data_IF_568477086595
#
_entry.id   IF_568477086595
#
_cell.length_a   1.000
_cell.length_b   1.000
_cell.length_c   1.000
_cell.angle_alpha   90.00
_cell.angle_beta   90.00
_cell.angle_gamma   90.00
#
_symmetry.space_group_name_H-M   'P 1'
#
loop_
_entity.id
_entity.type
_entity.pdbx_description
1 polymer ?
#
# COMPACT_ATOMS: atom_id res chain seq x y z
N UNK A 1 -24.63 20.81 -11.59
CA UNK A 1 -23.34 21.27 -11.79
C UNK A 1 -22.50 21.50 -10.75
N UNK A 2 -22.17 20.64 -10.37
CA UNK A 2 -20.73 20.72 -8.83
C UNK A 2 -19.68 21.46 -9.54
N UNK A 3 -19.32 22.82 -8.32
CA UNK A 3 -18.59 23.57 -8.83
C UNK A 3 -17.01 23.00 -8.13
N UNK A 4 -16.22 22.49 -9.00
CA UNK A 4 -15.05 22.17 -8.57
C UNK A 4 -14.45 23.09 -7.19
N UNK A 5 -14.02 23.26 -6.51
CA UNK A 5 -13.68 24.36 -5.40
C UNK A 5 -12.08 24.24 -6.02
N UNK A 6 -11.62 25.62 -5.59
CA UNK A 6 -10.03 25.99 -6.16
C UNK A 6 -9.18 25.40 -5.09
N UNK A 7 -8.63 24.40 -5.78
CA UNK A 7 -6.86 24.31 -5.06
C UNK A 7 -6.52 25.30 -4.21
N UNK A 8 -6.03 25.02 -2.87
CA UNK A 8 -4.89 25.95 -2.35
C UNK A 8 -3.79 26.12 -2.66
N UNK A 9 -3.29 27.27 -2.41
CA UNK A 9 -2.16 27.99 -3.39
C UNK A 9 -0.86 27.00 -2.98
N UNK A 10 -0.79 26.49 -1.80
CA UNK A 10 -0.13 26.16 -1.52
C UNK A 10 1.51 24.50 -1.88
N UNK A 11 0.12 23.87 -2.51
CA UNK A 11 0.41 22.93 -3.70
C UNK A 11 1.25 22.87 -4.66
N UNK A 12 0.86 24.29 -5.17
CA UNK A 12 1.36 24.52 -6.69
C UNK A 12 2.87 24.81 -6.31
N UNK A 13 3.01 25.38 -5.39
CA UNK A 13 4.63 26.25 -4.86
C UNK A 13 5.75 24.95 -4.66
N UNK A 14 4.96 24.12 -3.93
CA UNK A 14 5.96 22.83 -3.58
C UNK A 14 5.81 21.63 -4.65
N UNK A 15 4.93 21.81 -5.26
CA UNK A 15 4.73 21.44 -6.88
C UNK A 15 6.44 21.83 -8.08
N UNK A 16 6.18 22.97 -7.79
CA UNK A 16 7.23 23.50 -8.99
C UNK A 16 8.59 23.51 -7.83
N UNK A 17 8.94 23.81 -6.82
CA UNK A 17 10.42 23.08 -6.10
C UNK A 17 10.86 22.13 -6.56
N UNK A 18 9.75 20.61 -6.82
CA UNK A 18 10.17 19.46 -7.17
C UNK A 18 10.89 19.10 -8.36
N UNK A 19 10.33 19.70 -9.55
CA UNK A 19 10.88 20.38 -10.56
C UNK A 19 12.18 20.65 -11.20
N UNK A 20 12.65 21.10 -10.09
CA UNK A 20 13.90 21.87 -10.47
C UNK A 20 15.12 20.73 -10.27
N UNK A 21 14.87 19.32 -10.39
CA UNK A 21 15.69 18.16 -10.28
C UNK A 21 16.75 18.35 -11.45
N UNK A 22 17.59 17.71 -11.73
CA UNK A 22 18.49 17.28 -13.12
C UNK A 22 17.49 16.32 -13.49
N UNK A 23 16.66 16.66 -14.79
CA UNK A 23 15.62 15.53 -15.45
C UNK A 23 16.91 13.90 -15.51
N UNK A 24 16.41 12.89 -15.24
CA UNK A 24 17.35 12.00 -15.43
C UNK A 24 17.91 10.87 -13.80
N UNK A 25 17.42 12.31 -12.79
CA UNK A 25 18.05 11.60 -11.29
C UNK A 25 17.16 11.05 -10.29
N UNK A 26 16.50 10.81 -10.48
CA UNK A 26 14.74 10.71 -9.68
C UNK A 26 14.40 8.90 -10.09
N UNK A 27 14.55 7.87 -8.88
CA UNK A 27 13.89 6.64 -9.04
C UNK A 27 12.41 7.33 -8.51
N UNK A 28 10.92 7.00 -9.15
CA UNK A 28 10.10 6.98 -8.62
C UNK A 28 9.37 5.38 -8.47
N UNK A 29 8.97 5.35 -6.79
CA UNK A 29 8.33 4.04 -6.60
C UNK A 29 7.12 4.35 -6.61
N UNK A 30 6.44 3.47 -7.52
CA UNK A 30 4.74 3.29 -7.23
C UNK A 30 4.42 2.24 -6.66
N UNK A 31 3.39 2.56 -5.35
CA UNK A 31 2.58 1.64 -5.20
C UNK A 31 1.68 0.99 -6.05
N UNK A 32 1.21 -0.49 -6.02
CA UNK A 32 0.04 -1.01 -7.01
C UNK A 32 -0.60 0.16 -7.36
N UNK A 33 -1.44 0.61 -6.47
CA UNK A 33 -2.99 1.60 -6.28
C UNK A 33 -2.66 2.43 -6.38
N UNK A 34 -1.34 2.92 -6.46
CA UNK A 34 -0.78 4.57 -7.14
C UNK A 34 -0.57 4.67 -8.35
N UNK A 35 -0.12 2.84 -8.91
CA UNK A 35 0.04 2.94 -10.69
C UNK A 35 -1.40 2.46 -11.31
N UNK A 36 -2.03 1.89 -10.37
CA UNK A 36 -3.46 1.63 -10.86
C UNK A 36 -4.29 2.61 -11.01
N UNK A 37 -4.25 3.25 -10.06
CA UNK A 37 -4.94 4.77 -10.25
C UNK A 37 -4.77 5.76 -11.30
N UNK A 38 -3.57 6.20 -11.38
CA UNK A 38 -2.78 6.60 -12.81
C UNK A 38 -3.00 6.26 -13.92
N UNK A 39 -2.99 5.15 -14.23
CA UNK A 39 -2.84 4.17 -15.52
C UNK A 39 -4.52 4.44 -15.90
N UNK A 40 -5.62 4.07 -14.53
CA UNK A 40 -6.72 4.16 -14.99
C UNK A 40 -7.14 5.67 -15.23
N UNK A 41 -6.37 6.81 -14.59
CA UNK A 41 -7.06 7.98 -14.93
C UNK A 41 -6.74 8.79 -16.43
N UNK A 42 -5.59 8.15 -16.97
CA UNK A 42 -4.86 8.20 -17.90
C UNK A 42 -5.17 7.42 -19.24
N UNK A 43 -5.79 6.46 -18.63
CA UNK A 43 -5.83 4.84 -20.06
C UNK A 43 -4.69 4.62 -20.41
N UNK A 44 -3.46 4.85 -19.24
CA UNK A 44 -2.22 4.59 -19.56
C UNK A 44 -2.17 2.69 -19.55
N UNK A 45 -1.48 1.85 -20.29
CA UNK A 45 -0.19 0.82 -19.87
C UNK A 45 0.75 1.35 -19.24
N UNK A 46 0.99 -0.02 -18.11
CA UNK A 46 1.99 0.31 -17.37
C UNK A 46 3.62 1.00 -17.71
N UNK A 47 3.60 0.11 -19.13
CA UNK A 47 5.28 1.01 -19.87
C UNK A 47 4.74 2.20 -20.54
N UNK A 48 3.37 2.80 -20.81
CA UNK A 48 3.12 3.98 -21.27
C UNK A 48 3.33 5.29 -19.77
N UNK A 49 2.99 4.42 -18.67
CA UNK A 49 2.92 5.58 -17.04
C UNK A 49 4.65 5.80 -17.46
N UNK A 50 5.13 4.79 -17.02
CA UNK A 50 6.37 4.38 -16.90
C UNK A 50 7.54 5.46 -17.54
N UNK A 51 6.95 5.96 -19.09
CA UNK A 51 7.55 6.61 -20.11
C UNK A 51 7.45 7.61 -19.78
N UNK A 52 5.56 8.48 -19.29
CA UNK A 52 5.09 9.59 -18.91
C UNK A 52 5.50 10.33 -17.77
N UNK A 53 6.39 9.38 -16.67
CA UNK A 53 7.12 9.61 -15.68
C UNK A 53 8.40 10.09 -15.93
N UNK A 54 8.95 9.09 -17.02
CA UNK A 54 10.52 9.17 -17.42
C UNK A 54 10.24 10.77 -17.70
N UNK A 55 9.51 11.11 -18.40
CA UNK A 55 9.18 12.90 -19.22
C UNK A 55 9.29 13.87 -17.90
N UNK A 56 8.59 13.67 -16.96
CA UNK A 56 9.02 14.12 -15.18
C UNK A 56 10.25 13.79 -14.71
N UNK A 57 11.11 13.37 -15.27
CA UNK A 57 12.55 13.20 -14.82
C UNK A 57 12.83 12.46 -14.50
N UNK A 58 11.53 10.59 -14.05
CA UNK A 58 12.34 10.19 -13.71
C UNK A 58 13.42 8.87 -14.27
N UNK A 59 14.38 8.64 -13.95
CA UNK A 59 15.18 7.95 -14.61
C UNK A 59 15.18 6.19 -14.28
N UNK A 60 14.65 6.06 -13.59
CA UNK A 60 13.62 4.51 -13.18
C UNK A 60 12.34 4.67 -12.56
N UNK A 61 11.40 4.24 -12.96
CA UNK A 61 10.57 3.66 -12.02
C UNK A 61 10.04 2.12 -11.51
N UNK A 62 9.93 2.29 -10.47
CA UNK A 62 10.07 1.03 -9.69
C UNK A 62 9.02 0.82 -9.71
N UNK A 63 8.13 -0.37 -9.84
CA UNK A 63 6.26 -1.18 -9.34
C UNK A 63 6.69 -1.42 -7.86
N UNK A 64 5.80 -2.19 -7.77
CA UNK A 64 5.62 -2.87 -5.98
C UNK A 64 5.83 -3.89 -6.34
N UNK A 65 6.56 -4.11 -7.87
CA UNK A 65 7.79 -5.03 -7.64
C UNK A 65 8.96 -5.13 -7.96
N UNK A 66 9.40 -4.14 -7.34
CA UNK A 66 10.49 -3.59 -7.18
C UNK A 66 11.46 -4.51 -6.07
N UNK A 67 12.60 -4.99 -5.92
CA UNK A 67 13.67 -5.69 -5.27
C UNK A 67 12.94 -5.40 -3.86
N UNK A 68 12.33 -6.61 -3.44
CA UNK A 68 11.45 -7.25 -2.21
C UNK A 68 11.86 -6.65 -1.00
N UNK A 69 12.55 -5.93 -0.32
CA UNK A 69 13.17 -5.63 0.70
C UNK A 69 12.14 -5.71 1.70
N UNK A 70 11.48 -4.78 1.68
CA UNK A 70 10.27 -4.41 2.63
C UNK A 70 9.31 -6.01 2.57
N UNK A 71 8.81 -6.57 1.62
CA UNK A 71 8.35 -8.01 1.58
C UNK A 71 8.57 -9.05 1.98
N UNK A 72 10.14 -9.24 1.57
CA UNK A 72 11.01 -10.04 2.23
C UNK A 72 11.00 -10.20 3.64
N UNK A 73 11.41 -8.49 4.15
CA UNK A 73 11.46 -8.58 5.48
C UNK A 73 10.00 -8.93 6.22
N UNK A 74 8.70 -8.41 5.71
CA UNK A 74 7.70 -8.89 6.47
C UNK A 74 7.32 -10.32 6.17
N UNK A 75 7.88 -10.88 5.19
CA UNK A 75 8.05 -12.65 4.73
C UNK A 75 8.56 -13.46 6.27
N UNK A 76 9.79 -12.64 6.40
CA UNK A 76 10.82 -13.02 7.26
C UNK A 76 10.06 -13.07 8.60
N UNK A 77 9.36 -12.37 9.22
CA UNK A 77 8.80 -12.14 10.50
C UNK A 77 7.50 -12.65 10.70
N UNK A 78 6.75 -12.80 9.21
CA UNK A 78 5.45 -13.51 9.62
C UNK A 78 6.17 -14.70 10.01
N UNK A 79 6.94 -15.69 9.52
CA UNK A 79 7.52 -17.05 9.84
C UNK A 79 8.14 -16.80 11.10
N UNK A 80 8.87 -16.14 11.87
CA UNK A 80 9.10 -16.10 13.06
C UNK A 80 8.08 -15.86 14.16
N UNK A 81 6.90 -15.05 13.62
CA UNK A 81 5.78 -15.01 14.48
C UNK A 81 5.00 -16.27 14.38
N UNK A 82 4.97 -17.12 13.48
CA UNK A 82 3.76 -18.15 13.51
C UNK A 82 4.82 -19.23 14.52
N UNK A 83 6.09 -19.11 14.66
CA UNK A 83 6.98 -20.18 15.17
C UNK A 83 6.86 -19.59 16.68
N UNK A 84 6.56 -18.23 17.12
CA UNK A 84 6.65 -17.83 18.22
C UNK A 84 5.40 -17.50 19.25
N UNK A 85 4.26 -17.80 18.10
CA UNK A 85 2.87 -18.30 17.90
C UNK A 85 2.68 -16.64 18.60
N UNK A 86 2.88 -15.46 18.38
CA UNK A 86 2.89 -14.16 18.53
C UNK A 86 2.14 -13.42 17.20
N UNK A 87 0.51 -14.06 17.62
CA UNK A 87 -0.73 -13.76 16.59
C UNK A 87 -1.71 -12.94 17.39
N UNK A 88 -2.83 -12.61 16.90
CA UNK A 88 -2.53 -11.80 15.42
C UNK A 88 -1.61 -10.83 15.25
N UNK A 89 -1.56 -11.18 13.85
CA UNK A 89 -0.42 -9.95 13.44
C UNK A 89 -1.04 -9.01 11.94
N UNK A 90 -0.84 -7.73 12.70
CA UNK A 90 -1.54 -6.66 11.23
C UNK A 90 -0.37 -6.43 10.76
N UNK A 91 -0.39 -6.28 9.32
CA UNK A 91 0.28 -5.97 8.09
C UNK A 91 -0.26 -5.30 7.38
N UNK A 92 0.78 -3.98 7.07
CA UNK A 92 0.51 -3.48 5.94
C UNK A 92 -1.03 -1.98 6.48
N UNK A 93 -0.71 -1.91 7.53
CA UNK A 93 -1.47 -1.26 8.32
C UNK A 93 -1.59 0.08 7.94
N UNK A 94 -2.68 0.91 7.59
CA UNK A 94 -2.25 2.31 7.65
C UNK A 94 -1.99 3.29 8.47
N UNK A 95 -0.77 4.38 8.59
CA UNK A 95 -0.03 4.68 9.39
C UNK A 95 -0.85 5.33 10.05
N UNK A 96 -1.77 6.52 9.84
CA UNK A 96 -2.96 6.77 10.43
C UNK A 96 -3.69 5.86 11.32
N UNK A 97 -4.30 5.02 11.46
CA UNK A 97 -5.03 3.81 11.94
C UNK A 97 -4.24 3.51 13.13
N UNK A 98 -3.34 2.78 12.66
CA UNK A 98 -1.97 2.44 13.63
C UNK A 98 -1.74 3.08 14.60
N UNK A 99 -1.47 4.61 14.21
CA UNK A 99 -1.35 5.57 15.33
C UNK A 99 -2.25 5.62 16.22
N UNK A 100 -3.58 6.26 15.56
CA UNK A 100 -4.90 5.85 16.44
C UNK A 100 -5.24 4.64 17.45
N UNK A 101 -5.32 3.75 16.99
CA UNK A 101 -4.98 2.67 18.00
C UNK A 101 -4.51 1.98 18.47
N UNK A 102 -2.94 2.65 18.62
CA UNK A 102 -1.62 2.43 19.07
C UNK A 102 -1.83 3.45 20.59
N UNK A 103 -2.91 4.79 20.14
CA UNK A 103 -3.52 5.38 21.18
C UNK A 103 -4.01 5.01 22.25
N UNK A 104 -4.91 4.28 21.66
CA UNK A 104 -5.94 3.48 22.87
C UNK A 104 -5.34 2.33 23.31
N UNK A 105 -4.81 1.14 22.40
CA UNK A 105 -4.09 0.15 23.25
C UNK A 105 -3.06 0.12 22.45
N UNK A 106 -1.46 0.73 23.29
CA UNK A 106 -0.62 0.64 23.74
C UNK A 106 0.12 -0.65 23.69
N UNK A 107 -0.45 -1.63 24.09
CA UNK A 107 0.20 -3.07 24.49
C UNK A 107 -0.20 -3.86 23.08
N UNK A 108 -0.65 -3.10 22.11
CA UNK A 108 -1.07 -4.06 20.43
C UNK A 108 0.40 -3.43 19.84
N UNK A 109 0.95 -2.96 20.40
CA UNK A 109 2.61 -2.53 19.47
C UNK A 109 3.12 -3.53 18.73
N UNK A 110 3.29 -4.73 20.20
CA UNK A 110 3.86 -5.86 19.42
C UNK A 110 3.38 -7.06 17.89
N UNK A 111 1.98 -6.46 17.61
CA UNK A 111 1.44 -6.44 16.71
C UNK A 111 1.39 -6.45 15.32
N UNK A 112 1.73 -5.23 15.75
CA UNK A 112 1.99 -4.61 14.14
C UNK A 112 3.21 -4.75 13.41
N UNK A 113 3.55 -4.79 11.76
CA UNK A 113 4.14 -5.08 10.96
C UNK A 113 5.36 -3.47 12.00
N UNK A 114 6.62 -3.64 11.82
CA UNK A 114 7.22 -2.77 12.21
C UNK A 114 7.12 -1.63 10.85
N UNK A 115 7.30 -0.28 11.27
CA UNK A 115 7.31 0.56 9.98
C UNK A 115 8.85 0.63 9.90
N UNK A 116 8.76 0.17 8.18
CA UNK A 116 9.73 -0.18 7.95
C UNK A 116 10.58 0.82 6.74
N UNK A 117 11.03 2.29 6.83
CA UNK A 117 11.32 3.19 6.26
C UNK A 117 12.65 2.48 5.05
N UNK A 118 12.32 2.27 3.98
CA UNK A 118 13.82 2.49 2.96
C UNK A 118 14.43 3.66 3.02
N UNK A 119 15.00 4.24 3.18
CA UNK A 119 15.95 5.61 3.08
C UNK A 119 16.36 5.69 2.29
N UNK A 120 16.10 6.37 1.29
CA UNK A 120 16.96 6.68 -0.51
C UNK A 120 16.36 8.29 -0.55
N UNK A 121 17.89 8.87 -0.48
CA UNK A 121 17.90 10.19 -0.83
C UNK A 121 17.47 10.19 -2.48
N UNK A 122 17.26 9.47 -3.13
CA UNK A 122 17.34 9.73 -4.43
C UNK A 122 15.81 9.11 -5.15
N UNK A 123 15.01 9.20 -4.51
CA UNK A 123 13.36 8.25 -3.73
C UNK A 123 12.56 9.12 -4.41
N UNK A 124 11.57 9.08 -4.99
CA UNK A 124 10.16 9.87 -5.21
C UNK A 124 8.85 8.56 -4.93
N UNK A 125 8.53 8.69 -3.80
CA UNK A 125 7.24 8.13 -3.64
C UNK A 125 6.06 8.45 -4.30
N UNK A 126 5.14 7.41 -4.89
CA UNK A 126 3.49 8.02 -5.11
C UNK A 126 2.69 7.31 -4.28
N UNK A 127 1.96 7.63 -3.33
CA UNK A 127 0.94 7.11 -2.45
C UNK A 127 -0.07 7.66 -2.85
N UNK A 128 -1.21 6.18 -2.08
CA UNK A 128 -2.41 6.68 -2.45
C UNK A 128 -3.10 7.78 -1.70
N UNK A 129 -2.49 8.10 -0.38
CA UNK A 129 -2.67 9.14 0.61
C UNK A 129 -2.02 9.96 1.49
N UNK A 130 -2.76 11.39 1.70
CA UNK A 130 -1.71 12.32 2.57
C UNK A 130 -1.07 11.82 3.74
N UNK A 131 -1.86 10.63 4.36
CA UNK A 131 -1.13 9.97 6.00
C UNK A 131 -0.23 9.20 5.39
N UNK A 132 0.03 8.38 4.24
CA UNK A 132 1.54 7.56 3.97
C UNK A 132 2.56 8.93 3.31
N UNK A 133 1.56 9.93 2.57
CA UNK A 133 2.96 11.05 2.06
C UNK A 133 3.92 11.74 3.13
N UNK A 134 2.73 12.14 4.38
CA UNK A 134 3.51 12.69 6.10
C UNK A 134 4.47 11.32 6.78
N UNK A 135 4.44 10.19 6.75
CA UNK A 135 4.67 8.66 7.36
C UNK A 135 5.89 9.08 6.23
N UNK A 136 6.07 8.80 5.30
CA UNK A 136 7.30 8.60 3.96
C UNK A 136 7.69 10.16 4.34
N UNK A 137 7.56 11.27 4.43
CA UNK A 137 8.47 12.36 4.74
C UNK A 137 9.02 11.91 6.19
N UNK A 138 8.36 11.83 7.27
CA UNK A 138 9.42 11.52 8.58
C UNK A 138 10.19 10.43 8.54
N UNK A 139 9.93 9.46 7.71
CA UNK A 139 10.95 8.63 7.69
C UNK A 139 12.07 8.74 6.41
N UNK A 140 12.56 9.84 5.90
CA UNK A 140 13.65 10.27 5.42
C UNK A 140 13.49 10.22 3.73
N UNK A 141 12.53 9.93 3.27
CA UNK A 141 12.34 9.81 1.89
C UNK A 141 12.65 11.53 1.21
N UNK A 142 12.96 11.16 -0.06
CA UNK A 142 13.62 12.78 -0.20
C UNK A 142 11.98 13.91 -0.80
N UNK A 143 10.99 12.47 -1.66
CA UNK A 143 9.86 13.34 -1.59
C UNK A 143 8.76 12.10 -1.44
N UNK A 144 7.33 12.68 -1.35
CA UNK A 144 6.15 11.92 -1.20
C UNK A 144 5.55 12.14 -1.98
N UNK A 145 4.71 11.81 -2.82
CA UNK A 145 3.51 12.82 -3.95
C UNK A 145 2.58 11.56 -3.60
N UNK A 146 1.17 12.13 -3.27
CA UNK A 146 -0.03 11.75 -3.71
C UNK A 146 -0.34 10.92 -5.22
N UNK A 147 -1.17 10.54 -5.07
CA UNK A 147 -1.68 9.88 -7.09
C UNK A 147 -2.09 11.13 -7.34
N UNK A 148 -3.03 12.49 -6.47
CA UNK A 148 -3.89 13.20 -7.14
C UNK A 148 -2.20 14.27 -7.38
N UNK A 149 -0.92 14.23 -6.78
CA UNK A 149 0.05 15.31 -7.30
C UNK A 149 0.63 14.77 -7.74
N UNK A 150 0.83 13.50 -8.36
CA UNK A 150 2.12 12.97 -9.43
C UNK A 150 0.58 12.92 -10.79
N UNK A 151 -0.56 12.69 -10.66
CA UNK A 151 -1.16 13.07 -11.55
C UNK A 151 -1.85 14.73 -12.05
N UNK A 152 -1.64 15.84 -11.09
CA UNK A 152 -1.59 17.29 -11.49
C UNK A 152 0.07 17.06 -12.19
N UNK A 153 0.72 16.70 -11.98
CA UNK A 153 2.65 16.99 -12.74
C UNK A 153 2.25 16.49 -13.95
N UNK A 154 1.94 15.08 -13.88
CA UNK A 154 1.51 14.45 -15.43
C UNK A 154 0.69 15.09 -16.26
N UNK A 155 0.16 15.87 -15.93
CA UNK A 155 -1.03 17.27 -16.60
C UNK A 155 -0.51 18.23 -16.94
N UNK A 156 0.40 18.97 -16.24
CA UNK A 156 1.24 19.61 -16.37
C UNK A 156 2.49 19.07 -17.40
N UNK A 157 2.98 18.09 -17.52
CA UNK A 157 3.48 17.59 -18.57
C UNK A 157 3.07 17.12 -19.89
N UNK A 158 1.84 17.49 -20.23
CA UNK A 158 1.05 17.40 -21.15
C UNK A 158 0.24 15.62 -21.29
N UNK A 159 0.62 15.03 -20.53
CA UNK A 159 -0.53 13.62 -20.61
C UNK A 159 -1.66 14.26 -19.96
N UNK A 160 -2.93 13.78 -21.16
CA UNK A 160 -4.15 14.28 -20.90
C UNK A 160 -5.02 12.77 -20.28
N UNK A 161 -6.16 13.00 -19.22
CA UNK A 161 -6.61 12.04 -18.27
C UNK A 161 -7.46 11.88 -19.62
N UNK A 162 -8.39 10.58 -19.46
CA UNK A 162 -9.08 9.83 -20.61
C UNK A 162 -10.35 9.29 -19.64
N UNK A 163 -11.24 9.93 -19.74
CA UNK A 163 -12.77 9.57 -19.41
C UNK A 163 -13.17 8.06 -19.11
N UNK A 164 -12.92 7.20 -18.29
CA UNK A 164 -13.95 6.50 -18.29
C UNK A 164 -12.90 4.85 -18.53
N UNK A 165 -11.88 5.07 -18.52
CA UNK A 165 -10.99 3.87 -18.29
C UNK A 165 -10.50 2.98 -16.62
N UNK A 166 -10.92 2.02 -16.36
CA UNK A 166 -10.84 0.94 -15.44
C UNK A 166 -9.55 0.21 -15.50
N UNK A 167 -8.12 0.60 -15.08
CA UNK A 167 -7.66 -0.59 -15.38
C UNK A 167 -7.27 -1.43 -14.48
N UNK A 168 -8.04 -2.67 -14.15
CA UNK A 168 -7.72 -4.07 -13.87
C UNK A 168 -6.46 -4.57 -13.50
N UNK A 169 -5.42 -3.83 -12.93
CA UNK A 169 -4.21 -5.05 -12.25
C UNK A 169 -4.16 -6.00 -11.64
N UNK A 170 -4.89 -6.76 -12.32
CA UNK A 170 -4.87 -8.23 -11.77
C UNK A 170 -3.56 -8.96 -11.27
N UNK A 171 -2.89 -8.54 -10.33
CA UNK A 171 -1.71 -9.14 -9.36
C UNK A 171 -1.92 -9.79 -7.95
N UNK A 172 -1.04 -10.66 -7.38
CA UNK A 172 -1.75 -10.73 -6.36
C UNK A 172 -1.15 -9.48 -5.02
N UNK A 173 -1.85 -9.01 -4.11
CA UNK A 173 -1.80 -8.01 -3.00
C UNK A 173 -0.42 -8.22 -2.27
N UNK A 174 -0.72 -7.04 -1.17
CA UNK A 174 0.82 -7.26 -0.63
C UNK A 174 0.98 -8.62 0.51
N UNK A 175 -0.69 -8.70 0.83
CA UNK A 175 -0.61 -9.59 1.86
C UNK A 175 -0.25 -11.39 1.22
N UNK A 176 -0.45 -11.63 -0.04
CA UNK A 176 -0.86 -12.57 -1.07
C UNK A 176 1.48 -13.04 -1.33
N UNK A 177 1.60 -11.20 -1.50
CA UNK A 177 3.28 -11.78 -2.13
C UNK A 177 4.25 -12.12 -0.61
N UNK A 178 3.38 -11.47 0.49
CA UNK A 178 4.18 -11.57 2.11
C UNK A 178 4.39 -13.43 1.67
N UNK A 179 3.06 -14.10 2.03
CA UNK A 179 2.45 -15.06 1.88
C UNK A 179 3.72 -16.15 0.93
N UNK A 180 3.53 -15.38 -0.47
CA UNK A 180 4.35 -16.30 -1.57
C UNK A 180 5.92 -16.53 -1.07
N UNK A 181 6.02 -15.33 -0.64
CA UNK A 181 8.15 -14.82 -0.17
C UNK A 181 7.78 -15.50 1.14
N UNK A 182 7.38 -15.89 1.95
CA UNK A 182 7.86 -16.33 3.19
C UNK A 182 7.62 -18.27 2.94
N UNK A 183 6.58 -18.63 1.71
CA UNK A 183 6.66 -19.89 1.49
C UNK A 183 7.73 -20.52 0.90
N UNK A 184 8.54 -19.54 0.05
CA UNK A 184 9.80 -19.29 -0.58
C UNK A 184 10.98 -19.46 0.54
N UNK A 185 10.96 -18.80 1.45
CA UNK A 185 12.41 -18.59 2.56
C UNK A 185 11.88 -20.04 3.43
N UNK A 186 10.89 -20.56 3.38
CA UNK A 186 10.53 -21.66 4.03
C UNK A 186 10.76 -22.87 3.09
N UNK A 187 11.65 -23.22 2.35
CA UNK A 187 11.84 -23.77 1.01
C UNK A 187 9.97 -24.70 0.42
N UNK A 188 9.34 -24.20 0.17
CA UNK A 188 8.57 -24.17 -0.51
C UNK A 188 8.31 -23.83 -2.02
N UNK A 189 7.61 -24.58 -3.07
CA UNK A 189 7.77 -24.04 -4.42
C UNK A 189 6.66 -23.27 -4.73
N UNK A 190 5.87 -22.11 -3.89
CA UNK A 190 5.65 -21.30 -3.87
C UNK A 190 3.73 -21.88 -4.24
N UNK A 191 3.71 -22.47 -3.27
CA UNK A 191 2.45 -23.67 -3.35
C UNK A 191 1.04 -22.38 -2.84
N UNK A 192 -0.38 -23.04 -3.51
CA UNK A 192 -1.59 -22.36 -3.65
C UNK A 192 -2.44 -21.34 -2.57
N UNK A 193 -1.76 -20.24 -3.22
CA UNK A 193 -2.86 -19.32 -2.58
C UNK A 193 -4.21 -19.21 -2.32
N UNK A 194 -4.89 -19.58 -1.86
CA UNK A 194 -6.54 -19.43 -1.58
C UNK A 194 -6.01 -17.74 -2.21
N UNK A 195 -7.17 -17.28 -3.19
CA UNK A 195 -7.83 -16.27 -3.29
C UNK A 195 -8.87 -15.81 -2.00
N UNK A 196 -8.72 -14.38 -2.05
CA UNK A 196 -9.30 -14.06 -0.87
C UNK A 196 -10.86 -14.11 -1.14
N UNK A 197 -11.92 -14.13 -0.40
CA UNK A 197 -13.21 -14.47 -1.12
C UNK A 197 -13.76 -13.43 -0.13
N UNK A 198 -15.15 -12.79 0.06
CA UNK A 198 -15.81 -11.90 0.76
C UNK A 198 -16.60 -13.12 1.89
N UNK A 199 -16.25 -12.14 3.44
CA UNK A 199 -16.33 -13.14 4.48
C UNK A 199 -18.24 -13.26 4.94
N UNK A 200 -18.52 -14.11 4.94
CA UNK A 200 -19.95 -14.28 5.10
C UNK A 200 -20.35 -13.66 6.47
N UNK A 201 -21.64 -12.62 5.96
CA UNK A 201 -22.03 -11.99 7.50
C UNK A 201 -21.03 -11.11 7.78
N UNK A 202 -19.71 -10.27 7.06
CA UNK A 202 -18.96 -9.31 7.04
C UNK A 202 -18.84 -8.41 6.57
N UNK A 203 -19.04 -8.07 6.01
CA UNK A 203 -19.20 -6.82 5.24
C UNK A 203 -17.77 -6.19 5.36
N UNK A 204 -17.24 -6.13 3.75
CA UNK A 204 -15.70 -4.90 3.85
C UNK A 204 -14.77 -5.47 4.57
N UNK A 205 -14.97 -7.08 4.52
CA UNK A 205 -14.10 -8.47 5.48
C UNK A 205 -13.80 -9.55 4.30
N UNK A 206 -12.76 -9.75 3.73
CA UNK A 206 -11.94 -11.23 3.31
C UNK A 206 -11.29 -11.80 3.69
N UNK A 207 -11.54 -12.92 3.54
CA UNK A 207 -10.29 -14.05 3.85
C UNK A 207 -9.88 -14.85 3.43
N UNK A 208 -8.62 -15.25 3.68
CA UNK A 208 -8.23 -16.32 2.59
C UNK A 208 -7.46 -17.42 3.83
N UNK A 209 -7.21 -18.54 3.27
CA UNK A 209 -6.01 -19.48 3.82
C UNK A 209 -4.91 -19.67 3.26
N UNK A 210 -3.88 -19.94 3.78
CA UNK A 210 -2.47 -19.92 3.31
C UNK A 210 -2.28 -21.71 3.93
N UNK A 211 -1.46 -22.52 3.28
CA UNK A 211 -0.83 -23.37 4.00
C UNK A 211 0.94 -23.07 3.98
N UNK A 212 1.59 -22.85 5.02
CA UNK A 212 2.66 -22.57 5.58
C UNK A 212 3.58 -23.04 6.74
N UNK A 213 4.64 -23.77 6.25
CA UNK A 213 5.18 -24.94 6.33
C UNK A 213 4.57 -25.86 7.21
N UNK A 214 3.21 -26.39 6.32
CA UNK A 214 2.52 -27.64 6.90
C UNK A 214 1.55 -27.15 7.68
N UNK A 215 1.36 -25.44 8.20
CA UNK A 215 0.22 -24.97 9.33
C UNK A 215 -0.74 -24.50 8.13
N UNK A 216 -2.34 -24.25 8.97
CA UNK A 216 -3.07 -23.70 7.88
C UNK A 216 -2.95 -22.17 8.85
N UNK A 217 -2.78 -21.08 8.01
CA UNK A 217 -2.78 -19.65 8.39
C UNK A 217 -3.87 -19.16 7.68
N UNK A 218 -4.75 -18.32 8.56
CA UNK A 218 -6.19 -18.07 8.24
C UNK A 218 -5.58 -16.34 7.55
N UNK A 219 -5.95 -15.82 7.17
CA UNK A 219 -5.92 -14.19 6.39
C UNK A 219 -7.07 -13.69 6.61
N UNK A 220 -7.35 -12.61 7.02
CA UNK A 220 -8.00 -11.18 6.84
C UNK A 220 -8.09 -10.26 5.50
N UNK A 221 -8.43 -9.74 4.93
CA UNK A 221 -8.18 -8.47 4.51
C UNK A 221 -9.54 -7.74 4.72
N UNK A 222 -8.97 -6.35 5.24
CA UNK A 222 -10.67 -5.71 6.22
C UNK A 222 -10.26 -4.16 5.45
N UNK A 223 -11.51 -3.89 4.93
CA UNK A 223 -11.69 -2.64 4.22
C UNK A 223 -12.58 -1.52 5.09
N UNK A 224 -11.86 -0.16 5.73
CA UNK A 224 -12.07 0.18 6.36
C UNK A 224 -12.05 0.55 7.91
N UNK A 225 -11.37 1.59 8.51
CA UNK A 225 -11.34 1.70 9.87
C UNK A 225 -12.39 1.12 10.81
N UNK A 226 -13.90 1.99 10.25
CA UNK A 226 -14.97 1.76 11.37
C UNK A 226 -15.09 0.31 11.46
N UNK A 227 -14.92 -0.69 10.20
CA UNK A 227 -14.99 -2.20 9.80
C UNK A 227 -13.94 -2.83 10.85
N UNK A 228 -12.89 -1.98 10.71
CA UNK A 228 -12.15 -3.07 11.69
C UNK A 228 -11.88 -2.79 13.64
N UNK A 229 -12.64 -1.36 13.96
CA UNK A 229 -12.73 -1.20 14.86
C UNK A 229 -14.31 -2.04 15.49
N UNK A 230 -14.90 -2.09 14.61
CA UNK A 230 -16.53 -3.23 15.16
C UNK A 230 -15.48 -4.55 15.09
N UNK A 231 -14.89 -5.12 14.59
CA UNK A 231 -14.52 -6.40 14.90
C UNK A 231 -13.31 -6.25 16.15
N UNK A 232 -12.49 -5.41 16.31
CA UNK A 232 -12.54 -5.73 17.71
C UNK A 232 -12.87 -5.65 18.86
N UNK A 233 -14.28 -4.57 18.71
CA UNK A 233 -14.78 -4.31 19.79
C UNK A 233 -15.62 -5.86 20.00
N UNK A 234 -16.37 -6.58 18.82
CA UNK A 234 -16.85 -7.96 19.05
C UNK A 234 -16.45 -8.63 18.92
N UNK A 235 -14.96 -9.33 19.18
CA UNK A 235 -14.52 -10.40 19.25
C UNK A 235 -13.10 -10.19 20.54
N UNK A 236 -12.92 -9.12 20.74
CA UNK A 236 -11.48 -8.58 21.73
C UNK A 236 -9.93 -8.67 20.39
N UNK A 237 -9.50 -8.38 20.69
CA UNK A 237 -8.21 -8.57 20.19
C UNK A 237 -7.13 -9.82 20.01
N UNK A 238 -7.47 -10.65 21.71
CA UNK A 238 -6.90 -12.24 21.50
C UNK A 238 -7.71 -13.83 20.90
N UNK A 239 -9.41 -12.95 20.40
CA UNK A 239 -10.27 -14.05 19.76
C UNK A 239 -10.76 -13.77 18.40
N UNK A 240 -10.17 -12.97 17.71
CA UNK A 240 -9.50 -12.74 16.02
C UNK A 240 -9.43 -14.19 15.41
N UNK A 241 -10.54 -14.48 14.54
CA UNK A 241 -10.27 -15.89 14.10
C UNK A 241 -9.27 -15.94 13.07
N UNK A 242 -8.73 -15.04 12.60
CA UNK A 242 -7.80 -14.70 11.73
C UNK A 242 -5.69 -14.40 12.07
N UNK A 243 -5.14 -15.07 11.64
CA UNK A 243 -3.84 -14.55 12.26
C UNK A 243 -2.98 -13.62 11.60
N UNK A 244 -3.03 -13.45 10.33
CA UNK A 244 -2.78 -12.26 9.36
C UNK A 244 -3.82 -11.57 9.40
N UNK A 245 -3.90 -9.90 9.69
CA UNK A 245 -4.62 -9.39 9.06
C UNK A 245 -4.05 -7.77 8.51
N UNK A 246 -4.23 -7.46 7.62
CA UNK A 246 -4.32 -6.64 6.42
C UNK A 246 -5.70 -5.59 6.70
N UNK A 247 -4.91 -4.07 7.15
CA UNK A 247 -5.86 -3.38 6.99
C UNK A 247 -5.67 -2.37 6.33
N UNK A 248 -6.94 -2.47 5.06
CA UNK A 248 -7.14 -0.92 4.72
C UNK A 248 -8.21 -0.08 4.81
N UNK A 249 -7.09 1.15 5.43
CA UNK A 249 -8.23 2.18 6.29
C UNK A 249 -9.06 2.83 5.42
N UNK A 250 -9.50 2.77 4.29
CA UNK A 250 -10.33 3.41 3.34
C UNK A 250 -10.96 2.63 2.71
N UNK A 251 -12.31 2.84 2.58
CA UNK A 251 -13.31 1.77 1.54
C UNK A 251 -13.03 1.81 0.41
N UNK A 252 -12.43 2.42 -0.41
CA UNK A 252 -11.98 2.58 -1.58
C UNK A 252 -10.56 1.75 -1.88
N UNK A 253 -9.46 1.39 -0.69
CA UNK A 253 -8.27 1.48 -0.68
C UNK A 253 -7.56 2.98 -0.31
N UNK A 254 -6.05 2.76 -0.57
CA UNK A 254 -5.44 4.43 -0.27
C UNK A 254 -5.90 5.29 -1.63
N UNK A 255 -6.85 4.87 -2.46
CA UNK A 255 -7.08 5.81 -3.78
C UNK A 255 -8.41 6.25 -3.52
N UNK A 256 -8.94 7.33 -2.87
CA UNK A 256 -9.42 8.15 -2.59
C UNK A 256 -9.19 9.28 -1.87
N UNK A 257 -8.48 10.16 -2.90
CA UNK A 257 -8.44 11.62 -2.51
C UNK A 257 -8.45 12.50 -4.19
#
# INVERSE_FOLDING_TARGET
MTRIQPFPVSCAEEAHAALSRPAGTAVFVLSRQARSALCGRFGLEDNQLDHALGLLGASRVEGPDAPDGPIEADAAELLARLDEGRLPWFIHACPRWRRDVLRRFPQLADHFSPARPAPCAARVAVVGCEAQKAFLARAGWAEALTVREAALRLMQGGVRPVRGTTCAHGGPGWLERVFLHADRLAGGEGSHLSSFRPARGLAGVETARFSLLGRDVRAARVRGVAQMERLLQAFGFHALPWQVVEVLACAGGCDRD
#
